data_IF_737686379038
#
_entry.id   IF_737686379038
#
_cell.length_a   1.000
_cell.length_b   1.000
_cell.length_c   1.000
_cell.angle_alpha   90.00
_cell.angle_beta   90.00
_cell.angle_gamma   90.00
#
_symmetry.space_group_name_H-M   'P 1'
#
loop_
_entity.id
_entity.type
_entity.pdbx_description
1 polymer ?
#
# COMPACT_ATOMS: atom_id res chain seq x y z
N UNK A 1 14.78 8.93 -86.75
CA UNK A 1 12.94 8.05 -86.09
C UNK A 1 13.62 7.90 -84.42
N UNK A 2 13.41 9.16 -83.58
CA UNK A 2 13.63 8.76 -82.10
C UNK A 2 12.48 7.90 -81.68
N UNK A 3 12.49 7.14 -81.08
CA UNK A 3 11.34 6.60 -80.65
C UNK A 3 11.60 6.72 -78.96
N UNK A 4 10.48 7.18 -78.32
CA UNK A 4 10.25 8.13 -76.76
C UNK A 4 9.70 6.93 -76.37
N UNK A 5 10.36 6.30 -75.32
CA UNK A 5 9.43 5.38 -74.40
C UNK A 5 9.24 5.76 -73.19
N UNK A 6 8.07 5.73 -73.11
CA UNK A 6 7.02 6.49 -71.77
C UNK A 6 6.98 5.21 -70.94
N UNK A 7 7.65 5.50 -69.78
CA UNK A 7 7.46 4.63 -68.15
C UNK A 7 6.18 4.49 -67.67
N UNK A 8 5.91 3.11 -67.63
CA UNK A 8 4.59 3.00 -67.10
C UNK A 8 4.36 2.90 -65.77
N UNK A 9 3.49 4.11 -64.86
CA UNK A 9 3.37 4.08 -63.63
C UNK A 9 2.99 3.36 -62.83
N UNK A 10 3.41 2.86 -61.96
CA UNK A 10 2.44 1.53 -61.31
C UNK A 10 1.81 2.33 -59.93
N UNK A 11 0.92 2.78 -60.06
CA UNK A 11 0.29 3.08 -58.18
C UNK A 11 0.31 2.43 -57.87
N UNK A 12 0.47 1.88 -56.85
CA UNK A 12 0.35 1.22 -55.20
C UNK A 12 -0.27 2.09 -54.43
N UNK A 13 -1.96 1.20 -54.57
CA UNK A 13 -2.85 2.17 -53.52
C UNK A 13 -2.29 1.21 -52.12
N UNK A 14 -1.80 2.15 -51.38
CA UNK A 14 -1.96 1.78 -49.51
C UNK A 14 -3.28 2.22 -49.23
N UNK A 15 -4.08 1.08 -48.81
CA UNK A 15 -5.39 0.89 -48.29
C UNK A 15 -4.44 0.77 -47.04
N UNK A 16 -4.33 1.80 -45.96
CA UNK A 16 -4.48 2.44 -44.65
C UNK A 16 -5.39 1.79 -44.17
N UNK A 17 -5.27 0.92 -42.78
CA UNK A 17 -6.66 0.35 -42.25
C UNK A 17 -6.89 2.26 -41.48
N UNK A 18 -8.29 2.52 -41.62
CA UNK A 18 -8.83 3.46 -41.13
C UNK A 18 -8.98 2.92 -39.28
N UNK A 19 -8.32 3.33 -38.35
CA UNK A 19 -7.84 2.99 -37.06
C UNK A 19 -9.25 4.04 -36.62
N UNK A 20 -10.30 3.09 -36.92
CA UNK A 20 -11.51 3.74 -36.12
C UNK A 20 -11.89 3.67 -34.37
N UNK A 21 -11.32 5.11 -34.35
CA UNK A 21 -11.54 5.16 -32.54
C UNK A 21 -12.49 4.56 -32.03
N UNK A 22 -12.65 3.88 -31.20
CA UNK A 22 -13.81 2.59 -30.73
C UNK A 22 -14.39 4.20 -29.67
N UNK A 23 -15.33 4.12 -30.14
CA UNK A 23 -16.01 5.52 -28.86
C UNK A 23 -16.22 4.58 -27.70
N UNK A 24 -15.56 5.74 -26.65
CA UNK A 24 -15.06 5.36 -24.81
C UNK A 24 -16.72 5.05 -24.51
N UNK A 25 -16.79 3.78 -24.49
CA UNK A 25 -18.16 3.47 -23.52
C UNK A 25 -18.64 3.99 -22.06
N UNK A 26 -20.04 4.22 -21.69
CA UNK A 26 -20.04 4.47 -20.14
C UNK A 26 -20.21 3.49 -19.79
N UNK A 27 -19.93 3.52 -18.06
CA UNK A 27 -19.34 2.18 -17.37
C UNK A 27 -21.37 1.93 -17.63
N UNK A 28 -22.32 2.79 -17.67
CA UNK A 28 -23.88 2.94 -17.03
C UNK A 28 -24.44 1.94 -17.97
N UNK A 29 -23.79 1.61 -19.20
CA UNK A 29 -24.18 0.90 -20.52
C UNK A 29 -23.71 -0.63 -20.60
N UNK A 30 -22.80 -1.07 -19.53
CA UNK A 30 -22.59 -2.09 -19.39
C UNK A 30 -23.28 -2.76 -18.07
N UNK A 31 -23.31 -4.21 -18.48
CA UNK A 31 -23.80 -4.83 -17.38
C UNK A 31 -22.81 -6.08 -17.09
N UNK A 32 -23.03 -6.76 -15.53
CA UNK A 32 -22.14 -7.66 -15.24
C UNK A 32 -22.55 -8.76 -14.91
N UNK A 33 -22.33 -10.15 -15.35
CA UNK A 33 -22.91 -11.79 -15.50
C UNK A 33 -21.64 -12.24 -15.10
N UNK A 34 -21.54 -13.26 -13.94
CA UNK A 34 -20.64 -13.84 -13.50
C UNK A 34 -18.72 -12.87 -13.21
N UNK A 35 -19.17 -11.64 -12.86
CA UNK A 35 -17.65 -10.62 -12.85
C UNK A 35 -17.20 -10.63 -14.08
N UNK A 36 -18.01 -10.72 -14.65
CA UNK A 36 -17.06 -10.21 -16.50
C UNK A 36 -18.57 -9.60 -16.82
N UNK A 37 -17.94 -8.28 -17.51
CA UNK A 37 -18.37 -7.00 -18.18
C UNK A 37 -18.98 -7.42 -20.08
N UNK A 38 -20.33 -6.98 -20.16
CA UNK A 38 -20.92 -7.15 -21.65
C UNK A 38 -21.32 -6.08 -21.57
N UNK A 39 -21.68 -5.53 -22.79
CA UNK A 39 -22.63 -4.34 -23.55
C UNK A 39 -24.05 -5.57 -23.65
N UNK A 40 -24.52 -4.31 -23.31
CA UNK A 40 -26.10 -5.16 -23.27
C UNK A 40 -26.77 -5.38 -25.42
N UNK A 41 -27.05 -6.42 -25.59
CA UNK A 41 -27.49 -7.30 -26.98
C UNK A 41 -26.30 -7.56 -27.38
N UNK A 42 -24.90 -8.10 -26.44
CA UNK A 42 -23.98 -8.75 -27.07
C UNK A 42 -23.73 -9.64 -26.22
N UNK A 43 -23.36 -11.02 -26.90
CA UNK A 43 -23.10 -11.79 -26.15
C UNK A 43 -21.57 -12.38 -25.61
N UNK A 44 -20.87 -11.77 -26.43
CA UNK A 44 -19.42 -11.67 -26.19
C UNK A 44 -18.97 -10.63 -24.74
N UNK A 45 -17.85 -11.32 -24.26
CA UNK A 45 -17.32 -10.19 -22.97
C UNK A 45 -16.89 -8.57 -23.95
N UNK A 46 -17.02 -8.05 -23.13
CA UNK A 46 -16.61 -7.08 -23.30
C UNK A 46 -14.92 -6.68 -23.21
N UNK A 47 -14.11 -5.86 -24.32
CA UNK A 47 -12.87 -5.32 -24.38
C UNK A 47 -13.04 -3.97 -25.18
N UNK A 48 -12.46 -2.91 -24.53
CA UNK A 48 -12.23 -2.08 -24.94
C UNK A 48 -12.30 -0.77 -23.16
N UNK A 49 -12.41 0.77 -23.72
CA UNK A 49 -12.23 1.88 -22.98
C UNK A 49 -13.15 1.53 -22.61
N UNK A 50 -13.81 2.02 -21.14
CA UNK A 50 -14.94 2.41 -20.46
C UNK A 50 -14.26 3.88 -19.46
N UNK A 51 -15.94 4.50 -19.01
CA UNK A 51 -15.60 5.59 -18.52
C UNK A 51 -16.78 6.02 -17.74
N UNK A 52 -16.34 6.65 -16.73
CA UNK A 52 -18.05 7.45 -16.08
C UNK A 52 -17.97 9.00 -15.77
N UNK A 53 -18.85 9.18 -15.71
CA UNK A 53 -19.17 11.16 -15.37
C UNK A 53 -19.80 11.46 -14.02
N UNK A 54 -18.81 12.43 -13.21
CA UNK A 54 -20.07 12.84 -12.09
C UNK A 54 -21.28 13.65 -12.89
N UNK A 55 -22.31 13.75 -11.88
CA UNK A 55 -23.47 14.74 -12.32
C UNK A 55 -23.37 16.22 -13.05
N UNK A 56 -22.12 17.06 -12.79
CA UNK A 56 -21.82 17.73 -12.98
C UNK A 56 -20.55 17.95 -13.78
N UNK A 57 -20.22 16.65 -14.74
CA UNK A 57 -19.62 16.80 -15.81
C UNK A 57 -17.76 16.27 -15.81
N UNK A 58 -17.78 16.47 -14.73
CA UNK A 58 -16.51 15.92 -14.05
C UNK A 58 -16.25 14.33 -14.24
N UNK A 59 -14.74 14.15 -14.93
CA UNK A 59 -14.59 12.94 -14.91
C UNK A 59 -14.30 12.08 -13.58
N UNK A 60 -15.32 11.07 -13.48
CA UNK A 60 -15.53 10.16 -12.33
C UNK A 60 -14.33 9.09 -12.45
N UNK A 61 -14.44 8.40 -13.80
CA UNK A 61 -13.61 6.89 -13.77
C UNK A 61 -13.27 6.69 -15.10
N UNK A 62 -11.71 6.02 -15.23
CA UNK A 62 -11.92 5.35 -16.74
C UNK A 62 -11.00 4.42 -16.66
N UNK A 63 -11.05 3.13 -17.57
CA UNK A 63 -10.30 2.43 -17.08
C UNK A 63 -10.44 1.24 -18.65
N UNK A 64 -9.46 0.30 -18.70
CA UNK A 64 -9.31 -0.48 -19.59
C UNK A 64 -9.96 -2.12 -19.14
N UNK A 65 -10.42 -2.61 -20.35
CA UNK A 65 -11.12 -4.29 -20.06
C UNK A 65 -10.54 -4.89 -21.40
N UNK A 66 -10.77 -6.36 -20.93
CA UNK A 66 -10.34 -7.25 -21.78
C UNK A 66 -11.04 -8.09 -21.47
N UNK A 67 -11.52 -9.00 -22.08
CA UNK A 67 -12.42 -10.50 -22.01
C UNK A 67 -13.15 -10.42 -20.73
N UNK A 68 -13.71 -9.22 -20.71
CA UNK A 68 -14.72 -8.72 -20.05
C UNK A 68 -14.41 -8.67 -18.17
N UNK A 69 -13.10 -8.35 -18.30
CA UNK A 69 -12.38 -8.33 -17.10
C UNK A 69 -11.44 -6.70 -17.25
N UNK A 70 -10.83 -6.41 -15.97
CA UNK A 70 -10.21 -4.93 -15.99
C UNK A 70 -8.71 -5.70 -16.52
N UNK A 71 -8.09 -4.78 -17.22
CA UNK A 71 -6.70 -5.34 -18.17
C UNK A 71 -6.20 -3.51 -18.43
N UNK A 72 -5.08 -3.04 -17.76
CA UNK A 72 -4.29 -2.18 -17.90
C UNK A 72 -4.60 -1.26 -16.42
N UNK A 73 -4.64 0.22 -16.92
CA UNK A 73 -4.74 0.79 -15.63
C UNK A 73 -6.18 1.34 -15.45
N UNK A 74 -6.66 1.71 -14.01
CA UNK A 74 -8.06 2.35 -14.05
C UNK A 74 -7.70 3.04 -12.60
N UNK A 75 -8.21 4.53 -13.40
CA UNK A 75 -8.38 5.71 -12.89
C UNK A 75 -9.54 6.62 -12.08
N UNK A 76 -9.79 7.23 -11.24
CA UNK A 76 -10.67 7.44 -10.60
C UNK A 76 -10.36 9.01 -9.99
N UNK A 77 -11.89 9.88 -10.05
CA UNK A 77 -11.62 11.10 -9.57
C UNK A 77 -12.68 11.65 -8.22
N UNK A 78 -12.21 12.28 -7.67
CA UNK A 78 -13.49 12.85 -6.47
C UNK A 78 -14.01 14.11 -7.68
N UNK A 79 -15.44 14.36 -7.03
CA UNK A 79 -15.93 15.21 -7.96
C UNK A 79 -15.72 16.98 -7.97
N UNK A 80 -14.63 17.31 -7.39
CA UNK A 80 -13.65 18.26 -7.43
C UNK A 80 -12.85 18.27 -8.61
N UNK A 81 -12.89 17.15 -9.36
CA UNK A 81 -11.66 16.96 -9.76
C UNK A 81 -10.59 16.88 -9.84
N UNK A 82 -9.93 16.10 -8.59
CA UNK A 82 -8.67 15.81 -7.54
C UNK A 82 -8.46 14.20 -8.09
N UNK A 83 -7.48 14.00 -7.64
CA UNK A 83 -7.33 12.25 -8.67
C UNK A 83 -8.16 11.96 -7.29
N UNK A 84 -8.24 10.65 -6.91
CA UNK A 84 -8.72 9.60 -5.80
C UNK A 84 -8.10 8.48 -6.16
N UNK A 85 -8.01 7.64 -7.30
CA UNK A 85 -7.30 6.59 -7.40
C UNK A 85 -6.97 6.12 -8.41
N UNK A 86 -5.25 5.48 -8.51
CA UNK A 86 -4.81 5.07 -9.65
C UNK A 86 -4.62 3.35 -9.39
N UNK A 87 -4.93 2.47 -10.46
CA UNK A 87 -4.64 0.82 -10.31
C UNK A 87 -4.24 0.58 -11.67
N UNK A 88 -3.50 -0.73 -11.70
CA UNK A 88 -3.26 -1.59 -12.49
C UNK A 88 -3.44 -3.01 -12.45
N UNK A 89 -3.87 -3.17 -13.19
CA UNK A 89 -4.84 -4.36 -13.47
C UNK A 89 -3.82 -5.55 -14.66
N UNK A 90 -3.56 -6.58 -14.14
CA UNK A 90 -4.38 -8.03 -15.47
C UNK A 90 -4.98 -8.95 -15.71
N UNK A 91 -6.37 -8.71 -16.19
CA UNK A 91 -7.28 -9.47 -16.19
C UNK A 91 -7.73 -10.03 -15.17
N UNK A 92 -8.54 -8.37 -14.42
CA UNK A 92 -9.24 -8.46 -13.58
C UNK A 92 -8.55 -8.93 -11.79
N UNK A 93 -7.08 -9.03 -12.47
CA UNK A 93 -6.20 -9.45 -10.90
C UNK A 93 -5.15 -7.88 -10.69
N UNK A 94 -5.01 -7.70 -9.83
CA UNK A 94 -4.20 -6.23 -9.62
C UNK A 94 -3.10 -6.63 -9.68
N UNK A 95 -2.31 -5.93 -10.62
CA UNK A 95 -0.56 -6.55 -10.76
C UNK A 95 0.50 -4.97 -11.11
N UNK A 96 0.68 -4.13 -10.21
CA UNK A 96 1.87 -3.36 -10.44
C UNK A 96 0.96 -2.18 -8.91
N UNK A 97 1.53 -1.00 -9.23
CA UNK A 97 1.07 0.12 -8.83
C UNK A 97 -0.36 0.25 -8.07
N UNK A 98 -0.35 0.82 -7.08
CA UNK A 98 -1.84 1.08 -6.59
C UNK A 98 -1.52 2.22 -5.52
N UNK A 99 -2.04 3.54 -5.84
CA UNK A 99 -2.35 5.02 -5.57
C UNK A 99 -3.75 5.11 -4.89
N UNK A 100 -3.97 6.02 -3.88
CA UNK A 100 -5.21 6.59 -3.39
C UNK A 100 -4.68 7.99 -3.35
N UNK A 101 -5.27 8.55 -2.96
CA UNK A 101 -5.17 10.05 -2.27
C UNK A 101 -6.76 10.91 -1.69
N UNK A 102 -6.34 11.84 -1.06
CA UNK A 102 -7.38 12.12 0.15
C UNK A 102 -7.79 13.51 -0.90
N UNK A 103 -9.28 13.79 -0.47
CA UNK A 103 -10.02 14.81 -1.53
C UNK A 103 -9.23 16.35 -1.79
N UNK A 104 -8.24 16.38 -0.72
CA UNK A 104 -7.52 17.65 -0.35
C UNK A 104 -5.77 17.35 -1.23
N UNK A 105 -5.56 15.98 -2.11
CA UNK A 105 -5.09 15.82 -3.22
C UNK A 105 -3.96 15.80 -2.41
N UNK A 106 -3.37 15.37 -1.47
CA UNK A 106 -2.32 14.80 -0.75
C UNK A 106 -2.35 13.36 -0.59
N UNK A 107 -1.74 12.34 -0.45
CA UNK A 107 -1.77 10.84 -1.17
C UNK A 107 -1.94 10.20 -0.11
N UNK A 108 -2.61 9.11 0.16
CA UNK A 108 -2.92 8.41 1.43
C UNK A 108 -2.42 7.28 1.08
N UNK A 109 -2.30 6.47 0.11
CA UNK A 109 -1.29 5.31 0.06
C UNK A 109 -0.86 4.63 -1.09
N UNK A 110 0.32 4.15 -1.24
CA UNK A 110 0.64 3.53 -2.46
C UNK A 110 1.04 2.61 -2.21
N UNK A 111 0.97 1.30 -2.82
CA UNK A 111 1.28 0.07 -2.71
C UNK A 111 1.26 -0.74 -4.35
N UNK A 112 2.56 -1.50 -3.48
CA UNK A 112 3.00 -2.36 -5.25
C UNK A 112 2.22 -3.66 -4.67
N UNK A 113 1.38 -4.72 -6.22
CA UNK A 113 1.19 -5.75 -6.30
C UNK A 113 1.76 -6.82 -7.05
N UNK A 114 1.99 -8.02 -7.37
CA UNK A 114 1.91 -9.23 -7.96
C UNK A 114 1.11 -9.88 -7.96
N UNK A 115 0.34 -10.42 -9.26
CA UNK A 115 -0.55 -11.41 -9.67
C UNK A 115 -1.45 -11.04 -8.27
N UNK A 116 -2.19 -10.16 -7.45
CA UNK A 116 -2.93 -9.64 -6.59
C UNK A 116 -2.22 -9.87 -5.39
N UNK A 117 -0.86 -9.99 -5.13
CA UNK A 117 -0.62 -10.19 -3.66
C UNK A 117 0.25 -9.01 -3.45
N UNK A 118 0.75 -8.42 -2.44
CA UNK A 118 1.30 -7.24 -2.20
C UNK A 118 3.27 -7.94 -2.88
N UNK A 119 3.10 -6.66 -3.25
CA UNK A 119 5.21 -7.32 -3.50
C UNK A 119 5.73 -6.26 -3.84
N UNK A 120 6.86 -5.27 -3.38
CA UNK A 120 7.39 -4.14 -3.35
C UNK A 120 6.67 -3.10 -2.05
N UNK A 121 6.91 -1.99 -2.32
CA UNK A 121 6.84 -0.99 -1.46
C UNK A 121 5.39 -0.63 -1.60
N UNK A 122 5.29 -0.33 -0.19
CA UNK A 122 4.33 0.02 0.77
C UNK A 122 4.56 1.41 1.40
N UNK A 123 3.76 2.05 1.29
CA UNK A 123 3.29 3.21 2.15
C UNK A 123 2.12 3.79 2.30
N UNK A 124 2.21 4.72 3.19
CA UNK A 124 0.36 5.59 3.89
C UNK A 124 0.87 6.88 4.72
N UNK A 125 0.38 7.31 4.14
CA UNK A 125 0.05 8.76 4.67
C UNK A 125 -1.02 9.27 5.69
N UNK A 126 -0.72 10.10 6.40
CA UNK A 126 -1.98 10.85 7.28
C UNK A 126 -2.85 12.19 6.06
N UNK A 127 -3.81 12.30 6.20
CA UNK A 127 -4.24 13.19 5.57
C UNK A 127 -3.74 14.89 5.51
N UNK A 128 -2.55 14.93 6.54
CA UNK A 128 -1.92 16.05 6.78
C UNK A 128 -0.87 16.17 5.84
N UNK A 129 -0.62 15.18 5.27
CA UNK A 129 0.96 14.42 4.03
C UNK A 129 1.46 14.39 4.69
N UNK A 130 1.73 13.95 5.46
CA UNK A 130 3.06 13.14 6.80
C UNK A 130 2.51 12.05 6.56
N UNK A 131 3.86 11.31 6.33
CA UNK A 131 4.12 9.73 6.14
C UNK A 131 3.32 9.06 7.54
N UNK A 132 2.33 8.33 7.46
CA UNK A 132 2.66 7.23 8.51
C UNK A 132 2.85 6.27 9.19
N UNK A 133 3.43 5.54 7.82
CA UNK A 133 4.03 4.03 7.55
C UNK A 133 4.68 3.72 6.49
N UNK A 134 5.86 3.16 6.22
CA UNK A 134 6.08 2.53 5.38
C UNK A 134 7.47 1.31 5.50
N UNK A 135 7.32 0.61 4.27
CA UNK A 135 7.57 -0.72 4.36
C UNK A 135 7.97 -1.39 3.27
N UNK A 136 8.23 -2.55 3.06
CA UNK A 136 7.70 -3.39 1.63
C UNK A 136 7.58 -5.16 1.95
N UNK A 137 6.74 -5.42 0.91
CA UNK A 137 6.45 -7.10 1.35
C UNK A 137 7.25 -7.66 -0.42
N UNK A 138 7.29 -8.99 -0.14
CA UNK A 138 8.19 -9.69 -0.63
C UNK A 138 7.25 -11.31 -1.06
N UNK A 139 6.74 -11.41 -1.83
CA UNK A 139 5.46 -12.14 -2.29
C UNK A 139 4.55 -12.48 -1.01
N UNK A 140 3.79 -11.10 -0.64
CA UNK A 140 2.81 -11.28 0.25
C UNK A 140 3.23 -10.83 1.80
N UNK A 141 4.96 -11.40 2.27
CA UNK A 141 4.89 -11.30 3.31
C UNK A 141 5.83 -10.09 3.70
N UNK A 142 6.01 -9.24 4.74
CA UNK A 142 6.46 -8.17 5.14
C UNK A 142 7.96 -8.87 5.62
N UNK A 143 8.54 -7.55 4.47
CA UNK A 143 10.22 -7.06 4.33
C UNK A 143 11.09 -6.46 4.88
N UNK A 144 11.98 -6.92 5.41
CA UNK A 144 12.77 -5.54 5.68
C UNK A 144 12.17 -4.38 7.24
N UNK A 145 12.31 -3.77 7.47
CA UNK A 145 12.32 -2.48 8.66
C UNK A 145 11.21 -2.33 8.19
N UNK A 146 10.23 -2.11 8.77
CA UNK A 146 8.77 -1.28 9.02
C UNK A 146 9.12 -0.03 9.73
N UNK A 147 9.08 0.91 9.66
CA UNK A 147 8.71 2.35 10.51
C UNK A 147 7.12 2.94 10.16
N UNK A 148 6.81 3.26 11.53
CA UNK A 148 5.58 4.19 12.03
C UNK A 148 5.83 5.49 12.18
N UNK A 149 5.09 6.49 11.97
CA UNK A 149 5.39 7.71 12.33
C UNK A 149 3.95 8.40 13.27
N UNK A 150 4.16 9.36 13.99
CA UNK A 150 3.11 10.50 14.11
C UNK A 150 2.74 11.32 13.22
N UNK A 151 1.50 11.85 13.29
CA UNK A 151 1.09 13.01 13.02
C UNK A 151 2.14 13.86 12.67
N UNK A 152 2.65 14.46 13.58
CA UNK A 152 3.86 15.42 13.76
C UNK A 152 5.14 15.08 13.11
N UNK A 153 5.44 14.05 12.44
CA UNK A 153 6.35 13.21 11.87
C UNK A 153 7.38 12.51 12.33
N UNK A 154 7.50 12.49 13.62
CA UNK A 154 8.52 12.14 14.47
C UNK A 154 8.12 10.49 14.66
N UNK A 155 8.79 9.81 14.12
CA UNK A 155 9.23 8.15 14.99
C UNK A 155 7.74 7.75 15.49
N UNK A 156 6.88 6.81 15.62
CA UNK A 156 6.47 6.21 16.67
C UNK A 156 6.93 4.80 16.57
N UNK A 157 7.30 4.06 15.99
CA UNK A 157 7.95 2.44 16.40
C UNK A 157 8.09 2.16 15.04
N UNK A 158 9.38 1.54 15.08
CA UNK A 158 10.06 0.14 13.64
C UNK A 158 10.59 -0.34 14.29
N UNK A 159 10.52 -1.60 13.68
CA UNK A 159 10.82 -3.18 13.78
C UNK A 159 10.77 -4.02 12.27
N UNK A 160 11.14 -5.31 12.75
CA UNK A 160 10.94 -6.08 11.52
C UNK A 160 9.96 -7.24 11.41
N UNK A 161 8.68 -6.90 11.43
CA UNK A 161 7.95 -7.65 11.53
C UNK A 161 7.71 -9.17 10.78
N UNK A 162 6.84 -10.03 11.21
CA UNK A 162 6.84 -11.67 10.76
C UNK A 162 5.02 -11.23 9.98
N UNK A 163 4.74 -11.93 8.90
CA UNK A 163 3.19 -11.93 8.77
C UNK A 163 3.17 -13.17 7.87
N UNK A 164 2.17 -13.98 7.68
CA UNK A 164 1.75 -15.02 7.07
C UNK A 164 0.85 -14.85 6.10
N UNK A 165 -0.18 -13.55 5.82
CA UNK A 165 -1.08 -13.35 4.76
C UNK A 165 -0.51 -11.93 4.18
N UNK A 166 -1.04 -12.45 2.88
CA UNK A 166 -0.52 -10.90 1.60
C UNK A 166 -1.93 -10.07 2.13
N UNK A 167 -2.36 -9.85 3.36
CA UNK A 167 -3.58 -8.41 3.46
C UNK A 167 -3.00 -7.60 4.21
N UNK A 168 -1.52 -7.82 4.42
CA UNK A 168 -1.22 -7.17 5.76
C UNK A 168 -2.32 -7.14 7.25
N UNK A 169 -3.17 -7.69 7.11
CA UNK A 169 -4.21 -7.71 8.06
C UNK A 169 -3.48 -8.56 9.83
N UNK A 170 -2.51 -9.39 9.37
CA UNK A 170 -1.63 -10.84 10.81
C UNK A 170 -0.10 -9.87 10.08
N UNK A 171 0.28 -9.01 10.52
CA UNK A 171 1.08 -8.65 11.03
C UNK A 171 1.54 -8.55 12.31
N UNK A 172 2.68 -9.98 12.68
CA UNK A 172 2.88 -10.11 14.17
C UNK A 172 4.39 -9.38 14.35
N UNK A 173 4.95 -8.53 15.53
CA UNK A 173 5.86 -7.95 16.21
C UNK A 173 7.22 -9.32 16.36
N UNK A 174 8.49 -9.07 15.10
CA UNK A 174 9.34 -9.72 15.42
C UNK A 174 11.17 -9.22 15.69
N UNK A 175 11.54 -9.57 16.19
CA UNK A 175 12.53 -9.40 16.28
C UNK A 175 13.08 -8.01 17.59
N UNK A 176 13.87 -7.05 17.42
CA UNK A 176 13.96 -6.14 18.00
C UNK A 176 12.74 -4.67 17.46
N UNK A 177 12.69 -4.81 18.31
CA UNK A 177 10.99 -3.69 18.55
C UNK A 177 11.50 -2.57 19.03
N UNK A 178 11.45 -0.62 18.56
CA UNK A 178 12.05 0.53 19.04
C UNK A 178 10.37 1.35 19.15
N UNK A 179 10.41 1.73 20.12
CA UNK A 179 8.97 2.58 20.09
C UNK A 179 9.80 3.94 21.10
N UNK A 180 9.09 5.57 20.03
CA UNK A 180 9.34 6.93 20.66
C UNK A 180 8.34 7.16 21.31
N UNK A 181 8.12 8.11 22.06
CA UNK A 181 7.52 9.11 22.60
C UNK A 181 7.13 10.59 21.06
N UNK A 182 5.72 10.82 21.63
CA UNK A 182 5.40 12.39 20.56
C UNK A 182 6.27 12.86 20.39
N UNK A 183 7.54 13.05 21.05
CA UNK A 183 8.79 14.38 21.40
C UNK A 183 10.18 13.81 20.76
N UNK A 184 9.93 12.54 20.44
CA UNK A 184 10.96 11.57 19.64
C UNK A 184 12.14 11.42 20.86
N UNK A 185 11.99 11.42 21.98
CA UNK A 185 12.64 10.23 22.58
C UNK A 185 11.74 8.75 22.92
N UNK A 186 13.25 8.07 23.38
CA UNK A 186 12.86 6.83 23.10
C UNK A 186 11.77 6.32 24.14
N UNK A 187 10.86 5.80 23.82
CA UNK A 187 9.73 5.56 24.55
C UNK A 187 9.63 4.12 25.58
N UNK A 188 10.22 3.03 24.14
CA UNK A 188 10.05 1.34 24.59
C UNK A 188 11.22 0.89 24.05
N UNK A 189 11.93 -0.14 23.99
CA UNK A 189 12.52 -1.31 23.45
C UNK A 189 12.93 -2.90 23.97
N UNK A 190 12.55 -3.89 23.26
CA UNK A 190 12.76 -5.07 23.28
C UNK A 190 12.88 -5.91 21.89
N UNK A 191 12.74 -6.94 22.58
CA UNK A 191 12.38 -8.24 20.99
C UNK A 191 11.63 -9.21 21.46
N UNK A 192 10.95 -9.21 20.36
CA UNK A 192 9.88 -10.13 20.47
C UNK A 192 10.37 -11.36 19.39
N UNK A 193 9.64 -12.54 20.06
CA UNK A 193 9.74 -13.65 19.47
C UNK A 193 8.26 -14.19 18.83
N UNK A 194 7.50 -14.12 17.97
CA UNK A 194 6.16 -14.29 17.22
C UNK A 194 4.97 -13.55 17.99
N UNK A 195 5.59 -12.06 18.24
CA UNK A 195 4.24 -11.36 19.08
C UNK A 195 4.65 -11.12 20.48
N UNK A 196 5.71 -12.33 20.98
CA UNK A 196 5.55 -12.59 22.28
C UNK A 196 6.93 -11.50 22.34
N UNK A 197 6.83 -11.07 24.14
CA UNK A 197 8.06 -10.29 24.40
C UNK A 197 9.10 -11.27 24.64
N UNK A 198 10.29 -10.62 25.01
CA UNK A 198 11.45 -11.81 25.10
C UNK A 198 12.42 -11.17 25.28
N UNK A 199 13.50 -11.45 26.08
CA UNK A 199 15.05 -10.91 26.45
C UNK A 199 14.65 -9.97 27.60
N UNK A 200 15.52 -8.74 27.66
CA UNK A 200 15.57 -7.61 28.05
C UNK A 200 14.68 -6.25 27.17
N UNK A 201 13.74 -5.74 28.22
CA UNK A 201 13.05 -4.71 27.88
C UNK A 201 13.37 -3.45 28.09
N UNK A 202 13.30 -1.91 27.91
CA UNK A 202 13.70 -0.94 28.26
C UNK A 202 12.51 -0.42 27.78
N UNK A 203 12.20 0.34 29.35
CA UNK A 203 10.87 1.64 28.87
C UNK A 203 11.96 3.40 29.74
N UNK A 204 11.56 4.30 28.61
CA UNK A 204 11.77 5.61 28.95
C UNK A 204 10.95 6.63 29.43
N UNK A 205 10.87 7.40 30.17
CA UNK A 205 10.20 8.73 30.06
C UNK A 205 10.46 9.96 29.26
N UNK A 206 9.54 10.23 29.09
CA UNK A 206 9.43 11.42 28.08
C UNK A 206 10.61 12.54 27.67
N UNK A 207 11.65 12.36 29.22
CA UNK A 207 12.15 12.98 29.34
C UNK A 207 13.95 12.52 28.63
N UNK A 208 13.55 11.27 28.52
CA UNK A 208 14.90 11.01 27.95
C UNK A 208 15.73 9.83 29.00
N UNK A 209 14.74 9.73 30.55
CA UNK A 209 15.60 8.76 31.42
C UNK A 209 15.20 7.33 31.22
N UNK A 210 15.68 6.47 31.59
CA UNK A 210 15.29 5.06 31.92
C UNK A 210 13.95 5.37 33.56
N UNK A 211 13.38 4.47 32.75
CA UNK A 211 12.00 4.33 33.78
C UNK A 211 12.38 2.98 34.15
N UNK A 212 12.31 2.05 33.28
CA UNK A 212 12.15 0.55 33.78
C UNK A 212 13.13 0.16 32.74
N UNK A 213 13.72 -1.41 33.38
CA UNK A 213 14.32 -2.70 32.70
C UNK A 213 13.99 -3.49 33.39
N UNK A 214 13.26 -4.29 32.47
CA UNK A 214 12.39 -6.07 32.98
C UNK A 214 12.99 -7.07 31.91
N UNK A 215 13.06 -8.75 32.63
CA UNK A 215 13.68 -9.76 31.47
C UNK A 215 12.26 -10.34 31.25
N UNK A 216 12.24 -10.52 29.88
CA UNK A 216 10.78 -11.48 29.70
C UNK A 216 11.26 -12.77 28.96
N UNK A 217 10.62 -13.49 29.43
CA UNK A 217 10.80 -15.30 29.40
C UNK A 217 9.58 -15.90 28.62
N UNK A 218 9.58 -16.09 27.50
CA UNK A 218 7.92 -16.84 26.96
C UNK A 218 6.74 -16.10 27.41
N UNK A 219 6.64 -14.83 26.82
CA UNK A 219 6.01 -13.89 27.62
C UNK A 219 5.72 -12.61 29.20
N UNK A 220 6.41 -14.16 30.27
CA UNK A 220 6.18 -13.36 31.24
C UNK A 220 7.55 -12.92 31.67
N UNK A 221 7.57 -12.27 32.80
CA UNK A 221 8.46 -11.13 33.40
C UNK A 221 8.86 -12.52 34.14
N UNK A 222 10.38 -12.69 33.79
CA UNK A 222 11.88 -13.39 34.08
C UNK A 222 13.13 -13.26 34.52
N UNK A 223 13.54 -12.65 35.44
CA UNK A 223 14.87 -12.33 35.64
C UNK A 223 14.92 -10.48 36.16
N UNK A 224 16.04 -9.98 36.30
CA UNK A 224 16.79 -9.49 36.93
C UNK A 224 15.47 -7.89 36.46
N UNK A 225 15.05 -6.28 37.49
CA UNK A 225 14.13 -6.17 37.16
C UNK A 225 14.84 -4.85 37.77
N UNK A 226 14.55 -3.75 37.43
CA UNK A 226 15.16 -2.18 37.86
C UNK A 226 14.03 -1.29 37.76
N UNK A 227 13.34 0.05 38.39
CA UNK A 227 12.88 0.71 37.90
C UNK A 227 12.70 2.12 38.56
N UNK A 228 13.15 3.24 37.95
CA UNK A 228 13.52 4.33 38.33
C UNK A 228 12.63 5.35 38.45
N UNK A 229 12.81 6.10 39.46
CA UNK A 229 12.10 7.68 39.34
C UNK A 229 12.62 8.57 38.06
N UNK A 230 11.78 9.70 37.71
CA UNK A 230 12.22 10.51 36.36
C UNK A 230 13.29 11.28 36.28
N UNK A 231 13.95 11.34 37.69
CA UNK A 231 15.28 12.12 38.46
C UNK A 231 16.19 11.33 38.34
N UNK A 232 16.36 9.56 37.31
CA UNK A 232 17.04 9.00 37.44
C UNK A 232 17.43 8.05 38.60
N UNK A 233 17.14 8.50 39.53
CA UNK A 233 17.40 7.67 41.00
C UNK A 233 16.75 6.22 41.30
N UNK A 234 17.22 5.18 41.47
CA UNK A 234 16.77 4.13 41.24
C UNK A 234 15.42 3.87 42.34
N UNK A 235 14.16 3.77 41.73
CA UNK A 235 12.85 3.57 42.89
C UNK A 235 13.02 2.75 43.44
N UNK A 236 13.01 1.26 42.64
CA UNK A 236 12.96 -0.06 43.27
C UNK A 236 13.19 -1.06 42.18
N UNK A 237 14.46 -2.31 42.81
CA UNK A 237 14.65 -3.45 42.23
C UNK A 237 14.72 -4.83 42.45
N UNK A 238 14.65 -5.76 41.85
CA UNK A 238 14.28 -6.95 42.09
C UNK A 238 14.47 -8.18 41.07
N UNK A 239 13.93 -9.27 41.11
CA UNK A 239 13.91 -10.76 40.41
C UNK A 239 12.36 -10.92 40.42
N UNK A 240 12.22 -10.90 39.02
CA UNK A 240 10.40 -11.78 38.93
C UNK A 240 10.75 -13.56 38.65
N UNK A 241 10.21 -14.11 39.23
CA UNK A 241 10.15 -15.28 38.43
C UNK A 241 8.50 -16.25 37.94
N UNK A 242 7.93 -15.93 36.72
CA UNK A 242 6.93 -16.59 36.15
C UNK A 242 5.97 -15.16 36.58
N UNK A 243 6.26 -13.99 36.57
CA UNK A 243 5.42 -12.77 36.85
C UNK A 243 5.89 -12.89 39.00
N UNK A 244 6.24 -13.77 39.71
CA UNK A 244 6.37 -13.60 40.81
C UNK A 244 7.22 -12.29 41.01
N UNK A 245 7.27 -11.33 42.23
CA UNK A 245 7.99 -10.61 42.68
C UNK A 245 9.08 -11.73 44.13
#
# INVERSE_FOLDING_TARGET
MEKITHPTIVAFVLVLPVLIAQDEIKMEDLFVRDSLYFIPGQDSVFSGKVTDTWENGTKKMEGSYKDGQIDGKRNTWYKNGQDQEESNWQLGIQNGEHKQWYENGHQKFERMYKEGVHDGKWSEWYENGQLMVEGSFIDGLPHEKWTYWYPNGQVMEEGTPKGNDSSGSNVMENGLWTYWHPNGQKKEEGNYIDGIKDGQWFSWYENGQLKLKEAYKDGNKNGNWIDWYDNGQIRTKGDYKDDER
#
